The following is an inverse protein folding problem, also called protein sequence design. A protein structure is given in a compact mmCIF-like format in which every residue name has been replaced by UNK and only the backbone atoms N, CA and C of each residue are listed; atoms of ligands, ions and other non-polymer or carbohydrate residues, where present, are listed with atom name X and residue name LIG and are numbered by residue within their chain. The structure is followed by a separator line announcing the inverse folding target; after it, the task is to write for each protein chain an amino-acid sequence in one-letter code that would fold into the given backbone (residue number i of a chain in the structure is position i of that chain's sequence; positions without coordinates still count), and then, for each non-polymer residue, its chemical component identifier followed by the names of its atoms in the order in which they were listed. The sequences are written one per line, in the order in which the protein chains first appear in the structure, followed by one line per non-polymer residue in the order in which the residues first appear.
data_IF_816553757139
#
_entry.id   IF_816553757139
#
_cell.length_a   1.000
_cell.length_b   1.000
_cell.length_c   1.000
_cell.angle_alpha   90.00
_cell.angle_beta   90.00
_cell.angle_gamma   90.00
#
_symmetry.space_group_name_H-M   'P 1'
#
loop_
_entity.id
_entity.type
_entity.pdbx_description
1 polymer ?
#
# COMPACT_ATOMS: atom_id res chain seq x y z
N UNK A 1 13.07 15.92 0.95
CA UNK A 1 12.60 15.27 2.70
C UNK A 1 13.38 14.15 2.62
N UNK A 2 13.92 13.74 4.11
CA UNK A 2 14.51 12.89 4.48
C UNK A 2 13.50 11.96 5.12
N UNK A 3 13.20 10.58 4.62
CA UNK A 3 11.94 9.57 5.71
C UNK A 3 12.22 10.02 7.05
N UNK A 4 13.24 10.82 7.55
CA UNK A 4 13.58 10.99 9.17
C UNK A 4 12.30 11.83 9.43
N UNK A 5 12.40 13.27 8.34
CA UNK A 5 11.32 13.86 8.58
C UNK A 5 9.78 13.14 8.44
N UNK A 6 9.61 12.88 7.64
CA UNK A 6 8.13 12.32 7.86
C UNK A 6 7.61 11.58 8.95
N UNK A 7 8.53 10.48 9.41
CA UNK A 7 8.53 9.69 10.85
C UNK A 7 8.58 10.48 12.18
N UNK A 8 9.22 11.76 12.12
CA UNK A 8 9.41 12.79 13.18
C UNK A 8 8.00 13.31 13.36
N UNK A 9 6.58 13.23 12.56
CA UNK A 9 5.36 13.96 12.91
C UNK A 9 4.83 12.84 13.87
N UNK A 10 4.78 11.79 13.89
CA UNK A 10 4.30 10.90 14.66
C UNK A 10 4.92 11.03 16.10
N UNK A 11 6.35 11.58 16.48
CA UNK A 11 6.59 12.22 18.15
C UNK A 11 5.66 13.47 18.32
N UNK A 12 5.56 14.53 17.31
CA UNK A 12 4.47 15.48 17.72
C UNK A 12 3.70 15.04 17.91
N UNK A 13 2.74 14.14 17.39
CA UNK A 13 0.88 13.70 17.36
C UNK A 13 1.18 13.07 18.79
N UNK A 14 2.22 12.73 19.21
CA UNK A 14 2.01 12.12 20.80
C UNK A 14 1.63 13.51 21.91
N UNK A 15 2.23 14.32 21.72
CA UNK A 15 1.88 15.51 22.75
C UNK A 15 0.70 15.59 22.73
N UNK A 16 -0.03 15.44 21.88
CA UNK A 16 -1.51 16.18 21.84
C UNK A 16 -2.32 16.32 23.08
N UNK A 17 -1.83 14.61 23.88
CA UNK A 17 -2.77 14.22 25.15
C UNK A 17 -2.35 16.07 25.95
N UNK A 18 -0.81 16.56 26.11
CA UNK A 18 -0.88 17.59 27.14
C UNK A 18 -1.12 19.06 26.72
N UNK A 19 -1.25 19.22 25.13
CA UNK A 19 -2.16 20.49 24.43
C UNK A 19 -3.32 20.25 24.99
N UNK A 20 -4.35 19.03 24.68
CA UNK A 20 -5.87 19.20 24.80
C UNK A 20 -6.21 18.77 26.25
N UNK A 21 -5.49 18.07 26.75
CA UNK A 21 -5.66 17.36 28.35
C UNK A 21 -6.60 16.05 28.14
N UNK A 22 -6.30 15.42 26.71
CA UNK A 22 -7.04 14.07 26.46
C UNK A 22 -6.33 12.65 26.63
N UNK A 23 -6.82 11.78 26.79
CA UNK A 23 -5.74 10.71 26.78
C UNK A 23 -5.52 9.59 24.81
N UNK A 24 -4.90 9.31 24.47
CA UNK A 24 -4.68 8.85 23.51
C UNK A 24 -5.31 7.36 24.08
N UNK A 25 -6.21 6.90 23.10
CA UNK A 25 -6.53 5.33 22.94
C UNK A 25 -5.39 4.14 22.79
N UNK A 26 -4.52 4.61 22.11
CA UNK A 26 -3.65 4.18 21.42
C UNK A 26 -2.62 2.81 22.19
N UNK A 27 -2.47 1.98 22.01
CA UNK A 27 -1.57 0.97 23.13
C UNK A 27 -0.12 0.97 22.17
N UNK A 28 0.98 0.72 23.96
CA UNK A 28 2.16 1.55 23.22
C UNK A 28 2.68 0.05 22.35
N UNK A 29 2.34 -0.80 22.14
CA UNK A 29 2.09 -2.06 21.83
C UNK A 29 2.07 -1.62 19.85
N UNK A 30 0.97 -0.88 19.67
CA UNK A 30 0.45 -0.67 18.89
C UNK A 30 1.25 0.65 18.32
N UNK A 31 1.75 1.62 18.96
CA UNK A 31 2.64 2.71 18.47
C UNK A 31 4.32 2.07 17.95
N UNK A 32 4.48 1.36 18.27
CA UNK A 32 5.88 0.47 18.06
C UNK A 32 5.39 -0.07 16.72
N UNK A 33 4.35 -0.81 16.47
CA UNK A 33 3.79 -1.69 15.45
C UNK A 33 3.96 -0.81 13.94
N UNK A 34 2.85 0.79 14.36
CA UNK A 34 2.59 1.35 13.49
C UNK A 34 3.76 2.12 12.80
N UNK A 35 5.22 2.72 13.57
CA UNK A 35 6.35 2.77 13.51
C UNK A 35 7.16 1.99 12.63
N UNK A 36 7.46 0.73 13.31
CA UNK A 36 7.78 -0.22 12.55
C UNK A 36 7.38 -0.22 10.98
N UNK A 37 5.93 -0.82 10.64
CA UNK A 37 5.36 -0.60 9.06
C UNK A 37 5.85 0.47 8.67
N UNK A 38 6.18 1.53 9.00
CA UNK A 38 6.25 2.69 8.09
C UNK A 38 7.77 2.84 7.84
N UNK A 39 8.55 2.27 8.42
CA UNK A 39 10.13 2.05 8.76
C UNK A 39 10.30 1.05 7.60
N UNK A 40 9.70 -0.13 7.63
CA UNK A 40 9.79 -1.37 6.63
C UNK A 40 9.42 -0.85 4.82
N UNK A 41 8.57 0.17 4.93
CA UNK A 41 8.09 0.61 3.72
C UNK A 41 8.60 1.81 3.11
N UNK A 42 9.20 2.94 3.83
CA UNK A 42 10.04 4.45 3.68
C UNK A 42 11.63 4.00 3.82
N UNK A 43 11.84 2.99 4.97
CA UNK A 43 13.60 2.81 4.95
C UNK A 43 14.17 2.33 3.71
N UNK A 44 14.88 2.41 3.29
CA UNK A 44 15.41 1.72 2.06
C UNK A 44 17.40 2.28 2.55
N UNK A 45 17.62 2.78 3.97
CA UNK A 45 19.54 2.83 4.12
C UNK A 45 19.84 1.68 4.50
N UNK A 46 20.55 0.90 3.49
CA UNK A 46 21.73 -0.25 3.27
C UNK A 46 23.00 0.32 4.22
N UNK A 47 23.64 -0.84 5.27
CA UNK A 47 24.91 -0.59 5.30
C UNK A 47 26.10 -0.28 4.46
N UNK A 48 25.43 -0.16 2.76
CA UNK A 48 26.33 -0.44 1.66
C UNK A 48 26.17 -1.47 0.71
N UNK A 49 25.56 -2.64 1.14
CA UNK A 49 24.89 -3.76 0.99
C UNK A 49 23.25 -3.53 0.83
N UNK A 50 23.19 -4.09 -0.53
CA UNK A 50 21.31 -3.88 -0.90
C UNK A 50 20.83 -4.56 -0.09
N UNK A 51 20.44 -5.07 0.93
CA UNK A 51 20.12 -6.07 1.15
C UNK A 51 18.26 -6.08 1.25
N UNK A 52 17.84 -4.78 1.26
CA UNK A 52 16.77 -4.45 1.39
C UNK A 52 15.67 -4.57 0.13
N UNK A 53 15.02 -6.01 0.31
CA UNK A 53 14.58 -6.57 -0.94
C UNK A 53 13.30 -5.55 -1.54
N UNK A 54 12.77 -4.79 -0.55
CA UNK A 54 11.14 -3.44 -0.92
C UNK A 54 10.20 -4.43 -0.59
N UNK A 55 10.14 -5.59 -0.14
CA UNK A 55 8.62 -6.37 -0.32
C UNK A 55 7.36 -5.90 0.11
N UNK A 56 7.59 -4.66 1.34
CA UNK A 56 6.24 -3.95 1.28
C UNK A 56 5.66 -2.97 0.21
N UNK A 57 6.35 -2.15 -0.34
CA UNK A 57 6.28 -1.63 -1.39
C UNK A 57 5.46 -2.83 -2.49
N UNK A 58 6.37 -3.10 -2.86
CA UNK A 58 5.89 -4.20 -4.47
C UNK A 58 4.36 -5.39 -3.61
N UNK A 59 4.17 -5.49 -2.49
CA UNK A 59 2.81 -5.72 -2.06
C UNK A 59 2.01 -4.60 -1.89
N UNK A 60 1.98 -4.05 -1.37
CA UNK A 60 1.02 -2.63 -2.11
C UNK A 60 1.28 -1.95 -3.28
N UNK A 61 1.59 -2.22 -3.89
CA UNK A 61 1.91 -1.70 -5.29
C UNK A 61 0.72 -2.72 -5.99
N UNK A 62 1.37 -3.86 -5.57
CA UNK A 62 0.55 -5.08 -6.32
C UNK A 62 -1.00 -5.22 -6.41
N UNK A 63 -1.19 -5.25 -4.74
CA UNK A 63 -2.88 -4.66 -4.49
C UNK A 63 -3.42 -3.48 -5.25
N UNK A 64 -2.91 -2.65 -4.85
CA UNK A 64 -3.71 -1.57 -5.78
C UNK A 64 -4.03 -1.73 -7.02
N UNK A 65 -2.81 -2.07 -7.71
CA UNK A 65 -3.23 -2.58 -9.27
C UNK A 65 -4.24 -2.90 -9.30
N UNK A 66 -3.79 -4.18 -8.84
CA UNK A 66 -4.81 -5.43 -8.71
C UNK A 66 -6.78 -4.82 -8.59
N UNK A 67 -6.53 -3.95 -7.26
CA UNK A 67 -8.54 -3.61 -6.64
C UNK A 67 -8.67 -2.80 -7.67
N UNK A 68 -8.06 -1.83 -8.37
CA UNK A 68 -8.25 -0.73 -9.59
C UNK A 68 -8.51 -0.71 -10.47
N UNK A 69 -7.58 -2.31 -11.16
CA UNK A 69 -7.65 -2.38 -12.35
C UNK A 69 -8.72 -1.92 -13.81
N UNK A 70 -10.34 -2.06 -13.41
CA UNK A 70 -11.10 -1.81 -13.97
C UNK A 70 -11.82 -0.59 -13.55
N UNK A 71 -11.94 -0.25 -12.29
CA UNK A 71 -12.43 0.76 -11.44
C UNK A 71 -13.20 1.86 -12.09
N UNK A 72 -14.12 1.98 -12.35
CA UNK A 72 -14.88 3.35 -12.92
C UNK A 72 -16.05 3.42 -11.70
N UNK A 73 -16.75 4.59 -11.87
CA UNK A 73 -17.86 5.04 -10.72
C UNK A 73 -19.02 5.73 -11.89
N UNK A 74 -20.19 5.78 -11.92
CA UNK A 74 -21.25 6.04 -12.14
C UNK A 74 -22.47 6.50 -11.37
N UNK A 75 -22.89 7.87 -11.92
CA UNK A 75 -24.00 8.40 -11.13
C UNK A 75 -25.08 9.53 -11.70
N UNK A 76 -26.48 9.43 -11.99
CA UNK A 76 -26.94 10.28 -12.56
C UNK A 76 -26.69 11.95 -11.75
N UNK A 77 -26.23 11.82 -10.74
CA UNK A 77 -26.39 13.43 -9.60
C UNK A 77 -25.25 14.35 -10.35
N UNK A 78 -24.99 14.77 -10.69
CA UNK A 78 -24.05 15.81 -11.31
C UNK A 78 -23.33 16.47 -9.97
N UNK A 79 -23.83 16.69 -9.10
CA UNK A 79 -22.93 16.86 -7.71
C UNK A 79 -22.41 15.83 -7.17
N UNK A 80 -22.78 14.79 -7.00
CA UNK A 80 -21.92 12.99 -6.70
C UNK A 80 -20.96 13.28 -7.87
N UNK A 81 -21.12 13.28 -8.71
CA UNK A 81 -19.98 13.12 -9.99
C UNK A 81 -18.70 13.91 -9.89
N UNK A 82 -18.98 15.23 -9.85
CA UNK A 82 -17.92 15.91 -9.28
C UNK A 82 -17.44 15.98 -8.08
N UNK A 83 -17.86 15.14 -6.75
CA UNK A 83 -17.65 14.77 -5.90
C UNK A 83 -16.45 13.38 -5.67
N UNK A 84 -16.94 12.60 -6.46
CA UNK A 84 -16.29 11.27 -7.61
C UNK A 84 -15.25 11.50 -8.20
N UNK A 85 -15.11 12.86 -9.02
CA UNK A 85 -14.07 12.96 -10.07
C UNK A 85 -12.69 13.66 -8.48
N UNK A 86 -13.23 14.57 -7.69
CA UNK A 86 -12.15 14.89 -6.87
C UNK A 86 -11.40 13.58 -5.72
N UNK A 87 -12.60 12.70 -5.25
CA UNK A 87 -12.30 11.76 -5.14
C UNK A 87 -11.14 10.65 -5.36
N UNK A 88 -11.49 10.73 -7.13
CA UNK A 88 -10.20 9.85 -8.03
C UNK A 88 -8.83 10.55 -7.37
N UNK A 89 -8.70 11.91 -7.51
CA UNK A 89 -7.45 12.20 -7.57
C UNK A 89 -6.29 11.65 -6.45
N UNK A 90 -7.19 11.23 -5.45
CA UNK A 90 -6.15 10.94 -4.27
C UNK A 90 -6.31 9.60 -4.08
N UNK A 91 -7.63 8.24 -4.77
CA UNK A 91 -7.98 7.20 -4.33
C UNK A 91 -6.58 6.40 -4.04
N UNK A 92 -5.86 6.75 -5.06
CA UNK A 92 -4.29 5.51 -5.02
C UNK A 92 -4.18 5.72 -3.73
N UNK A 93 -3.45 7.25 -3.54
CA UNK A 93 -3.10 7.91 -1.90
C UNK A 93 -3.49 7.14 -1.19
N UNK A 94 -5.13 7.55 -0.66
CA UNK A 94 -5.26 7.21 0.16
C UNK A 94 -5.74 5.79 0.80
N UNK A 95 -5.40 5.23 -0.25
CA UNK A 95 -5.64 3.75 -0.31
C UNK A 95 -4.15 3.02 0.22
N UNK A 96 -2.99 3.60 -0.52
CA UNK A 96 -1.78 3.13 0.02
C UNK A 96 -1.48 3.94 1.00
N UNK A 97 -1.67 4.97 1.67
CA UNK A 97 -1.74 5.15 3.36
C UNK A 97 -2.41 4.00 3.91
N UNK A 98 -3.24 3.77 3.88
CA UNK A 98 -4.19 2.87 4.82
C UNK A 98 -3.38 1.34 4.71
N UNK A 99 -3.28 0.74 3.41
CA UNK A 99 -2.26 -0.37 3.51
C UNK A 99 -0.66 -0.41 4.13
N UNK A 100 -0.52 0.78 3.93
CA UNK A 100 1.14 0.76 4.76
C UNK A 100 0.99 0.42 6.36
N UNK A 101 0.07 1.57 6.46
CA UNK A 101 -0.18 2.12 8.48
C UNK A 101 -1.27 1.40 8.70
N UNK A 102 -2.11 0.64 8.31
CA UNK A 102 -3.67 -0.25 8.43
C UNK A 102 -4.83 0.66 8.79
N UNK A 103 -4.60 2.25 8.57
CA UNK A 103 -6.01 3.12 8.63
C UNK A 103 -5.42 4.44 8.00
N UNK A 104 -6.00 5.11 7.53
CA UNK A 104 -6.19 6.44 6.82
C UNK A 104 -7.60 7.28 6.82
N UNK A 105 -7.75 8.20 7.38
CA UNK A 105 -8.64 9.43 7.83
C UNK A 105 -8.62 10.02 6.49
N UNK A 106 -9.85 10.07 5.45
CA UNK A 106 -10.33 11.00 4.58
C UNK A 106 -10.71 12.49 5.00
N UNK A 107 -10.06 13.52 4.75
CA UNK A 107 -11.17 15.08 5.51
C UNK A 107 -11.74 15.15 3.94
N UNK A 108 -12.80 15.25 3.80
CA UNK A 108 -13.39 16.51 2.62
C UNK A 108 -13.53 18.00 3.24
N UNK A 109 -12.68 18.58 2.83
CA UNK A 109 -12.84 20.07 2.59
C UNK A 109 -13.57 21.02 1.42
N UNK A 110 -14.48 21.33 1.99
CA UNK A 110 -15.72 22.29 1.10
C UNK A 110 -15.29 23.54 0.43
N UNK A 111 -15.40 23.95 -0.44
CA UNK A 111 -14.97 24.76 -1.57
C UNK A 111 -16.28 25.21 -1.90
N UNK A 112 -16.09 26.13 -2.75
CA UNK A 112 -17.29 27.28 -3.11
C UNK A 112 -18.25 26.31 -4.40
N UNK A 113 -17.72 25.78 -5.06
CA UNK A 113 -17.72 25.00 -6.10
C UNK A 113 -18.38 22.92 -5.47
N UNK A 114 -17.12 22.85 -4.68
CA UNK A 114 -17.28 21.38 -4.21
C UNK A 114 -16.53 20.93 -3.33
N UNK A 115 -15.54 19.81 -3.36
CA UNK A 115 -14.38 19.13 -1.92
C UNK A 115 -13.45 19.41 -2.76
N UNK A 116 -12.30 19.42 -2.22
CA UNK A 116 -11.20 18.37 -2.09
C UNK A 116 -11.15 17.08 -0.74
N UNK A 117 -9.92 16.10 -1.10
CA UNK A 117 -10.03 15.42 -0.59
C UNK A 117 -8.51 15.38 0.26
N UNK A 118 -8.21 15.14 1.39
CA UNK A 118 -6.95 15.30 2.30
C UNK A 118 -6.70 14.00 3.14
N UNK A 119 -5.68 12.75 2.43
CA UNK A 119 -5.82 12.06 3.50
C UNK A 119 -4.85 12.08 4.22
N UNK A 120 -5.00 11.33 5.81
CA UNK A 120 -4.42 11.54 6.56
C UNK A 120 -3.90 10.49 7.49
N UNK A 121 -3.07 10.48 7.44
CA UNK A 121 -2.12 8.47 7.21
C UNK A 121 -1.89 8.62 8.90
N UNK A 122 -1.76 7.07 9.18
CA UNK A 122 -1.68 7.01 10.45
C UNK A 122 -1.03 7.33 11.72
N UNK A 123 0.32 7.91 11.11
CA UNK A 123 1.22 8.97 12.01
C UNK A 123 1.28 10.10 12.02
N UNK A 124 -0.28 10.82 11.37
CA UNK A 124 -0.97 12.40 11.49
C UNK A 124 -2.18 11.86 12.64
N UNK A 125 -2.73 10.98 12.74
CA UNK A 125 -3.66 11.58 14.20
C UNK A 125 -3.23 10.01 14.82
N UNK A 126 -4.15 10.87 16.52
CA UNK A 126 -4.24 9.71 17.10
C UNK A 126 -5.85 8.95 17.00
N UNK A 127 -6.21 7.93 17.55
CA UNK A 127 -7.82 8.01 18.58
C UNK A 127 -7.85 8.20 19.69
N UNK A 128 -9.14 9.21 19.70
CA UNK A 128 -8.91 9.61 21.34
C UNK A 128 -10.52 8.75 22.40
N UNK A 129 -11.42 8.39 21.11
CA UNK A 129 -12.90 7.52 21.78
C UNK A 129 -13.10 6.85 20.85
N UNK A 130 -13.70 5.83 20.95
CA UNK A 130 -14.52 5.02 20.25
C UNK A 130 -15.98 4.90 20.50
N UNK A 131 -16.57 4.06 20.16
CA UNK A 131 -18.01 3.83 20.32
C UNK A 131 -18.32 2.46 20.42
N UNK A 132 -19.36 1.49 20.88
CA UNK A 132 -19.39 0.08 21.04
C UNK A 132 -19.41 -0.45 19.68
N UNK A 133 -19.69 -0.04 18.62
CA UNK A 133 -19.11 -0.41 17.30
C UNK A 133 -17.75 -0.41 16.96
N UNK A 134 -16.70 -0.19 17.78
CA UNK A 134 -15.58 0.33 17.12
C UNK A 134 -15.19 1.45 16.93
N UNK A 135 -16.48 2.23 15.86
CA UNK A 135 -16.20 3.36 15.13
C UNK A 135 -15.62 4.84 15.89
N UNK A 136 -14.69 5.36 15.15
CA UNK A 136 -14.14 6.57 15.81
C UNK A 136 -15.07 7.30 16.33
N UNK A 137 -15.26 8.00 17.66
CA UNK A 137 -16.35 8.78 18.02
C UNK A 137 -15.32 10.15 18.58
N UNK A 138 -14.10 10.06 18.72
CA UNK A 138 -12.89 11.36 18.95
C UNK A 138 -12.23 11.01 18.15
N UNK A 139 -11.13 12.07 17.71
CA UNK A 139 -10.32 11.63 17.02
C UNK A 139 -9.02 13.12 16.81
N UNK A 140 -7.61 13.13 17.47
CA UNK A 140 -7.18 14.46 17.38
C UNK A 140 -6.19 13.92 15.99
N UNK A 141 -5.68 14.70 15.14
CA UNK A 141 -4.77 15.31 14.04
C UNK A 141 -4.00 16.34 13.87
N UNK A 142 -2.95 15.73 13.48
CA UNK A 142 -1.87 17.18 13.33
C UNK A 142 -1.29 17.30 12.01
N UNK A 143 -0.82 18.45 11.53
CA UNK A 143 -0.38 18.93 10.22
C UNK A 143 0.20 19.71 10.88
N UNK A 144 1.91 19.83 9.91
CA UNK A 144 3.26 20.24 9.73
C UNK A 144 3.05 21.02 8.44
N UNK A 145 2.77 22.57 8.45
CA UNK A 145 3.42 23.29 7.48
C UNK A 145 4.96 23.83 7.80
N UNK A 146 5.81 24.18 7.01
CA UNK A 146 7.03 24.74 7.36
C UNK A 146 6.77 26.29 6.71
N UNK A 147 6.90 27.48 7.27
CA UNK A 147 7.40 28.66 6.58
C UNK A 147 8.12 29.04 7.66
N UNK A 148 9.23 29.96 7.14
CA UNK A 148 10.41 31.10 7.45
C UNK A 148 11.06 29.92 8.49
N UNK A 149 11.49 29.30 7.73
CA UNK A 149 12.67 28.11 8.46
C UNK A 149 12.19 27.96 10.32
N UNK A 150 10.81 27.81 9.90
CA UNK A 150 10.12 27.75 11.65
C UNK A 150 8.86 26.69 11.07
N UNK A 151 8.59 25.43 11.64
CA UNK A 151 7.47 24.68 12.29
C UNK A 151 6.51 24.84 12.94
N UNK A 152 5.46 25.11 12.18
CA UNK A 152 3.87 25.54 12.55
C UNK A 152 3.07 23.75 12.20
N UNK A 153 2.47 23.81 13.91
CA UNK A 153 1.65 22.52 13.82
C UNK A 153 0.54 22.36 14.29
N UNK A 154 -0.68 22.49 13.35
CA UNK A 154 -1.68 22.67 13.92
C UNK A 154 -2.12 21.39 14.69
N UNK A 155 -2.46 21.23 15.63
CA UNK A 155 -3.17 20.10 16.03
C UNK A 155 -4.90 20.42 16.31
N UNK A 156 -5.81 19.30 15.73
CA UNK A 156 -7.43 19.83 15.45
C UNK A 156 -7.79 18.58 16.41
N UNK A 157 -8.69 18.51 17.07
CA UNK A 157 -9.35 17.47 17.67
C UNK A 157 -10.90 17.89 17.86
N UNK A 158 -11.48 16.45 17.07
CA UNK A 158 -12.66 16.95 16.53
C UNK A 158 -13.47 15.51 17.44
N UNK A 159 -14.78 15.93 17.75
CA UNK A 159 -15.36 14.85 18.91
C UNK A 159 -16.72 15.07 18.06
N UNK A 160 -17.13 13.88 17.73
CA UNK A 160 -19.03 13.48 17.59
C UNK A 160 -19.72 13.64 19.18
N UNK A 161 -21.06 14.03 18.86
CA UNK A 161 -21.78 14.22 19.89
C UNK A 161 -23.18 14.61 19.35
N UNK A 162 -23.76 15.42 19.44
CA UNK A 162 -25.18 15.96 18.81
C UNK A 162 -25.10 16.86 17.85
N UNK A 163 -23.44 17.34 17.64
CA UNK A 163 -22.87 18.66 16.48
C UNK A 163 -21.38 17.64 16.64
N UNK A 164 -20.80 18.01 15.49
CA UNK A 164 -19.33 17.25 15.29
C UNK A 164 -18.74 18.94 15.71
N UNK A 165 -17.89 18.91 17.32
CA UNK A 165 -17.09 19.86 17.68
C UNK A 165 -15.81 19.56 17.43
N UNK A 166 -15.01 20.60 16.53
CA UNK A 166 -13.85 21.11 16.55
C UNK A 166 -12.93 22.01 16.84
N UNK A 167 -11.98 21.50 18.13
CA UNK A 167 -10.97 22.34 18.66
C UNK A 167 -9.63 22.47 17.77
N UNK A 168 -9.59 23.49 17.84
CA UNK A 168 -8.43 23.68 17.29
C UNK A 168 -7.10 24.55 17.81
N UNK A 169 -5.98 24.17 17.44
CA UNK A 169 -4.57 24.91 18.58
C UNK A 169 -3.31 24.67 17.28
N UNK A 170 -2.65 25.53 17.34
CA UNK A 170 -1.29 26.04 16.44
C UNK A 170 -0.54 26.19 17.45
N UNK A 171 0.96 25.94 16.82
CA UNK A 171 1.88 25.19 17.85
C UNK A 171 3.28 25.82 16.76
N UNK A 172 3.69 26.33 17.02
CA UNK A 172 5.17 26.86 16.23
C UNK A 172 6.35 26.87 17.48
N UNK A 173 7.50 25.64 16.19
CA UNK A 173 8.56 25.12 16.74
C UNK A 173 9.80 25.78 15.94
N UNK A 174 11.40 25.86 16.29
CA UNK A 174 11.85 26.44 15.72
C UNK A 174 12.88 24.75 15.35
N UNK A 175 12.27 23.49 15.80
CA UNK A 175 12.95 22.05 15.38
C UNK A 175 11.82 21.37 15.52
N UNK A 176 12.02 20.50 14.01
CA UNK A 176 10.96 19.19 13.61
C UNK A 176 10.46 18.59 14.58
N UNK A 177 10.82 18.59 15.58
CA UNK A 177 10.33 17.15 16.60
C UNK A 177 9.90 17.60 17.45
N UNK A 178 9.87 19.09 17.83
CA UNK A 178 8.93 19.49 19.15
C UNK A 178 8.05 20.26 18.59
N UNK A 179 6.38 20.18 19.36
CA UNK A 179 5.72 20.88 19.30
C UNK A 179 5.93 22.42 19.79
N UNK A 180 6.75 23.25 20.18
CA UNK A 180 6.98 23.97 20.85
C UNK A 180 6.16 24.87 21.32
N UNK A 181 5.75 26.21 21.22
CA UNK A 181 4.70 26.93 21.87
C UNK A 181 3.53 27.55 21.06
N UNK A 182 2.61 27.47 21.73
CA UNK A 182 1.15 27.95 21.06
C UNK A 182 1.41 29.15 20.61
N UNK A 183 0.23 29.51 19.41
CA UNK A 183 0.33 30.72 18.97
C UNK A 183 -0.67 30.90 18.59
N UNK A 184 -1.64 32.42 18.00
CA UNK A 184 -2.74 32.32 17.48
C UNK A 184 -2.73 31.45 16.10
N UNK A 185 -4.09 31.75 15.68
CA UNK A 185 -4.29 31.04 14.67
C UNK A 185 -4.33 31.87 13.08
N UNK A 186 -4.12 33.25 13.66
CA UNK A 186 -3.87 34.32 12.56
C UNK A 186 -2.37 34.37 12.26
N UNK A 187 -1.47 33.39 13.05
CA UNK A 187 -0.12 33.70 12.63
C UNK A 187 0.68 33.03 11.20
N UNK A 188 -0.68 32.27 10.78
CA UNK A 188 -0.68 32.19 9.13
C UNK A 188 -1.36 32.37 8.32
N UNK A 189 -1.32 32.83 7.12
CA UNK A 189 -2.47 33.02 6.57
C UNK A 189 -3.41 31.95 6.34
N UNK A 190 -3.00 31.02 5.86
CA UNK A 190 -3.58 29.95 5.74
C UNK A 190 -4.47 29.31 6.82
N UNK A 191 -4.46 29.88 7.86
CA UNK A 191 -5.56 29.22 9.39
C UNK A 191 -5.97 30.57 10.19
N UNK A 192 -5.46 31.68 9.50
CA UNK A 192 -6.15 32.49 9.82
C UNK A 192 -7.66 33.03 10.00
N UNK A 193 -8.65 32.22 8.68
CA UNK A 193 -9.87 32.11 8.60
C UNK A 193 -10.71 31.04 9.70
N UNK A 194 -9.66 30.06 10.31
CA UNK A 194 -9.77 29.02 11.16
C UNK A 194 -10.44 29.84 12.85
N UNK A 195 -11.41 29.09 13.36
CA UNK A 195 -12.03 29.25 14.60
C UNK A 195 -11.42 28.60 15.73
N UNK A 196 -11.16 28.68 16.77
CA UNK A 196 -10.35 27.72 17.66
C UNK A 196 -11.34 26.65 18.19
N UNK A 197 -12.84 27.15 17.98
CA UNK A 197 -14.10 26.00 18.46
C UNK A 197 -15.01 26.12 17.13
N UNK A 198 -15.13 25.72 16.58
CA UNK A 198 -16.18 25.60 15.99
C UNK A 198 -17.41 23.94 16.51
N UNK A 199 -18.56 24.11 15.88
CA UNK A 199 -19.50 23.75 16.13
C UNK A 199 -20.67 23.59 14.71
N UNK A 200 -20.83 22.26 14.39
CA UNK A 200 -21.15 21.95 13.02
C UNK A 200 -22.06 20.58 13.25
N UNK A 201 -23.14 21.17 12.73
CA UNK A 201 -24.63 20.12 12.97
C UNK A 201 -24.36 18.94 11.85
N UNK A 202 -23.31 18.54 12.06
CA UNK A 202 -22.54 16.77 11.11
C UNK A 202 -22.93 15.79 11.99
N UNK A 203 -22.84 14.60 11.57
CA UNK A 203 -22.89 13.33 12.41
C UNK A 203 -21.36 12.66 12.61
N UNK A 204 -21.09 12.04 13.10
CA UNK A 204 -20.05 11.42 13.54
C UNK A 204 -19.01 12.50 13.67
N UNK A 205 -17.54 12.25 13.17
CA UNK A 205 -16.06 13.20 13.42
C UNK A 205 -15.93 14.12 12.56
N UNK A 206 -17.01 14.46 11.34
CA UNK A 206 -16.61 14.55 9.63
C UNK A 206 -15.47 14.37 9.24
N UNK A 207 -15.14 12.88 8.96
CA UNK A 207 -14.02 11.98 8.75
C UNK A 207 -14.34 10.91 8.58
N UNK A 208 -13.78 10.19 7.60
CA UNK A 208 -14.22 8.84 7.30
C UNK A 208 -13.03 7.55 7.08
N UNK A 209 -13.33 7.08 7.78
CA UNK A 209 -11.81 5.78 8.36
C UNK A 209 -12.02 5.10 7.15
N UNK A 210 -10.75 4.50 6.15
CA UNK A 210 -10.21 4.16 5.23
C UNK A 210 -9.71 2.49 6.20
N UNK A 211 -9.74 1.63 6.98
CA UNK A 211 -9.38 0.56 7.24
C UNK A 211 -9.40 -0.48 6.86
N UNK A 212 -7.97 -1.13 7.00
CA UNK A 212 -7.43 -2.12 6.39
C UNK A 212 -8.26 -3.91 6.93
N UNK A 213 -8.89 -4.84 5.93
CA UNK A 213 -9.58 -5.53 6.60
C UNK A 213 -9.40 -6.76 7.23
N UNK A 214 -8.16 -6.25 7.95
CA UNK A 214 -7.29 -7.40 8.61
C UNK A 214 -7.55 -7.03 10.15
N UNK A 215 -7.38 -8.41 10.57
CA UNK A 215 -7.82 -8.69 11.96
C UNK A 215 -6.58 -8.02 12.92
N UNK A 216 -6.87 -7.34 14.10
CA UNK A 216 -4.98 -6.60 14.94
C UNK A 216 -4.76 -7.73 15.74
N UNK A 217 -3.61 -8.32 15.10
CA UNK A 217 -2.84 -9.35 15.90
C UNK A 217 -2.11 -8.99 16.96
N UNK A 218 -2.04 -8.06 17.04
CA UNK A 218 -0.76 -6.94 17.91
C UNK A 218 -1.37 -6.87 19.51
N UNK A 219 -2.63 -6.37 19.45
CA UNK A 219 -2.78 -6.02 20.75
C UNK A 219 -4.55 -6.25 20.52
N UNK A 220 -5.04 -7.07 20.06
CA UNK A 220 -6.50 -6.92 20.01
C UNK A 220 -6.97 -5.79 19.81
N UNK A 221 -6.75 -5.01 19.55
CA UNK A 221 -7.69 -3.61 19.54
C UNK A 221 -7.99 -3.51 18.29
N UNK A 222 -9.09 -2.32 18.11
CA UNK A 222 -9.74 -1.76 16.65
C UNK A 222 -9.06 -1.26 16.24
N UNK A 223 -8.11 -1.15 16.06
CA UNK A 223 -7.24 -0.48 15.17
C UNK A 223 -6.70 -1.16 14.23
N UNK A 224 -6.02 -0.39 13.00
CA UNK A 224 -5.78 -0.95 11.66
C UNK A 224 -4.69 -1.13 11.71
N UNK A 225 -3.72 -2.48 10.84
CA UNK A 225 -2.73 -2.98 10.38
C UNK A 225 -2.14 -2.95 9.59
N UNK A 226 -1.15 -3.23 8.83
CA UNK A 226 -0.62 -2.43 7.88
C UNK A 226 -0.67 -4.30 7.15
N UNK A 227 -0.83 -4.31 5.49
CA UNK A 227 -1.51 -5.06 5.01
C UNK A 227 -0.40 -6.41 4.82
N UNK A 228 0.58 -5.92 5.07
CA UNK A 228 2.05 -7.13 5.66
C UNK A 228 2.30 -6.86 6.90
N UNK A 229 1.71 -6.72 7.86
CA UNK A 229 1.97 -6.98 9.29
C UNK A 229 1.92 -8.22 9.47
N UNK A 230 1.36 -9.39 9.31
CA UNK A 230 1.30 -10.66 9.14
C UNK A 230 2.68 -11.32 8.98
N UNK A 231 2.89 -11.03 7.91
CA UNK A 231 4.88 -11.04 7.11
C UNK A 231 5.61 -10.31 7.81
N UNK A 232 5.65 -9.27 8.13
CA UNK A 232 6.35 -8.85 9.11
C UNK A 232 8.12 -9.06 9.36
N UNK A 233 7.99 -10.42 10.03
CA UNK A 233 8.70 -11.38 10.43
C UNK A 233 9.85 -11.95 9.42
N UNK A 234 8.57 -12.38 8.40
CA UNK A 234 9.96 -12.84 7.61
C UNK A 234 9.90 -12.33 5.88
N UNK A 235 9.58 -10.61 5.83
CA UNK A 235 10.34 -9.85 4.97
C UNK A 235 11.45 -9.49 6.19
N UNK A 236 11.88 -9.30 7.41
CA UNK A 236 12.90 -9.17 7.62
C UNK A 236 13.73 -10.09 7.38
N UNK A 237 13.46 -11.23 7.68
CA UNK A 237 14.13 -12.84 7.23
C UNK A 237 15.02 -12.88 5.99
N UNK A 238 14.13 -12.15 5.17
CA UNK A 238 14.41 -12.11 3.67
C UNK A 238 15.36 -11.45 3.31
N UNK A 239 15.39 -10.62 3.78
CA UNK A 239 16.58 -9.15 3.97
C UNK A 239 17.89 -9.58 4.56
N UNK A 240 17.65 -10.28 5.92
CA UNK A 240 19.00 -11.16 6.20
C UNK A 240 18.95 -12.08 5.44
N UNK A 241 18.72 -12.95 4.94
CA UNK A 241 19.08 -13.65 3.78
C UNK A 241 19.88 -13.56 2.72
N UNK A 242 19.13 -12.63 2.09
CA UNK A 242 20.18 -11.43 1.34
C UNK A 242 21.33 -10.97 1.63
N UNK A 243 21.55 -10.10 2.91
CA UNK A 243 22.72 -9.82 3.60
C UNK A 243 23.31 -10.74 3.09
N UNK A 244 23.35 -11.91 4.39
CA UNK A 244 24.24 -12.85 4.47
C UNK A 244 24.40 -13.56 3.08
N UNK A 245 23.64 -13.92 2.24
CA UNK A 245 24.30 -13.83 0.74
C UNK A 245 25.27 -13.32 0.38
N UNK A 246 25.32 -12.07 0.25
CA UNK A 246 26.22 -10.94 -0.12
C UNK A 246 27.16 -11.11 0.73
N UNK A 247 27.00 -11.26 1.88
CA UNK A 247 28.54 -11.30 2.95
C UNK A 247 29.02 -12.64 2.35
N UNK A 248 28.20 -13.55 2.07
CA UNK A 248 29.06 -14.74 1.71
C UNK A 248 29.96 -14.90 0.41
N UNK A 249 29.18 -13.42 -0.58
CA UNK A 249 30.43 -13.71 -1.74
C UNK A 249 31.33 -12.72 -1.60
N UNK A 250 31.06 -11.36 -0.65
CA UNK A 250 32.40 -10.52 -0.27
C UNK A 250 33.62 -11.41 0.36
N UNK A 251 33.50 -11.89 1.49
CA UNK A 251 34.24 -13.17 2.26
C UNK A 251 34.94 -14.55 1.46
N UNK A 252 34.04 -14.57 0.70
CA UNK A 252 34.46 -16.03 -0.35
C UNK A 252 34.92 -15.64 -1.45
N UNK A 253 35.67 -14.33 -1.92
CA UNK A 253 36.13 -14.04 -3.02
C UNK A 253 37.40 -15.33 -2.79
N UNK A 254 37.79 -15.74 -3.91
CA UNK A 254 38.80 -16.10 -4.10
C UNK A 254 40.66 -15.52 -3.37
N UNK A 255 41.14 -16.01 -2.94
CA UNK A 255 42.10 -15.27 -2.23
C UNK A 255 43.74 -16.27 -2.13
N UNK A 256 44.81 -15.58 -2.80
CA UNK A 256 46.14 -16.25 -3.01
C UNK A 256 47.02 -16.23 -1.69
N UNK A 257 46.63 -16.66 -0.63
CA UNK A 257 47.81 -16.81 0.51
C UNK A 257 48.99 -16.69 0.47
N UNK A 258 49.81 -16.04 0.32
CA UNK A 258 51.37 -15.82 0.07
C UNK A 258 52.82 -15.79 1.34
N UNK A 259 53.29 -15.98 1.74
CA UNK A 259 54.40 -15.42 2.56
C UNK A 259 54.72 -14.66 2.55
N UNK A 260 54.55 -12.94 3.49
CA UNK A 260 55.19 -11.69 2.90
C UNK A 260 56.50 -11.43 2.69
N UNK A 261 57.38 -12.07 2.73
CA UNK A 261 58.76 -11.99 1.73
C UNK A 261 58.85 -12.45 0.42
N UNK A 262 57.93 -12.98 -0.31
CA UNK A 262 57.53 -12.80 -1.60
C UNK A 262 56.57 -11.66 -2.14
N UNK A 263 56.29 -10.71 -1.31
CA UNK A 263 55.07 -9.65 -1.23
C UNK A 263 56.27 -8.51 -1.96
N UNK A 264 57.79 -8.41 -0.81
CA UNK A 264 58.49 -7.62 -0.52
C UNK A 264 59.47 -7.31 -1.95
N UNK A 265 59.51 -6.21 -1.95
CA UNK A 265 60.09 -6.35 -4.04
C UNK A 265 61.68 -5.24 -3.15
N UNK A 266 62.85 -5.90 -3.16
CA UNK A 266 64.15 -5.25 -2.47
C UNK A 266 63.97 -4.42 -4.03
N UNK A 267 64.69 -3.09 -2.92
CA UNK A 267 64.67 -1.64 -4.51
C UNK A 267 66.15 -1.80 -4.33
N UNK A 268 66.59 -1.60 -5.08
CA UNK A 268 68.27 -1.73 -4.96
C UNK A 268 68.88 -0.53 -4.44
N UNK A 269 69.81 -0.35 -3.98
CA UNK A 269 71.22 0.78 -3.47
C UNK A 269 70.86 1.29 -2.27
N UNK A 270 69.63 1.58 -1.74
CA UNK A 270 69.40 2.79 -0.70
C UNK A 270 68.45 2.02 0.26
N UNK A 271 68.31 0.94 0.35
CA UNK A 271 67.72 0.06 1.44
C UNK A 271 66.56 0.50 2.20
N UNK A 272 65.65 1.23 0.89
CA UNK A 272 63.96 1.37 1.44
C UNK A 272 63.35 0.24 0.83
N UNK A 273 63.17 -0.82 1.94
CA UNK A 273 62.02 -1.88 1.08
C UNK A 273 60.83 -1.10 0.85
N UNK A 274 59.91 -1.13 -0.86
CA UNK A 274 59.15 -0.38 -0.98
C UNK A 274 58.38 -1.64 -1.24
N UNK A 275 57.20 -2.06 -0.89
CA UNK A 275 56.02 -3.13 -0.58
C UNK A 275 55.38 -2.39 -1.46
N UNK A 276 55.22 -3.65 -2.37
CA UNK A 276 54.50 -3.77 -3.70
C UNK A 276 53.43 -3.43 -3.19
N UNK A 277 52.19 -2.62 -3.41
CA UNK A 277 50.84 -2.62 -3.24
C UNK A 277 50.16 -4.09 -4.42
N UNK A 278 50.07 -5.23 -4.12
CA UNK A 278 49.32 -6.10 -4.69
C UNK A 278 48.02 -6.02 -4.37
N UNK A 279 46.63 -5.93 -5.32
CA UNK A 279 45.65 -5.90 -5.40
C UNK A 279 45.44 -6.18 -3.50
N UNK A 280 45.08 -5.62 -2.26
CA UNK A 280 44.61 -5.94 -1.46
C UNK A 280 43.65 -7.34 -1.50
N UNK A 281 42.64 -7.12 -2.58
CA UNK A 281 41.80 -7.90 -2.31
C UNK A 281 42.00 -9.49 -2.89
N UNK A 282 42.96 -9.59 -3.44
CA UNK A 282 43.25 -11.11 -3.77
C UNK A 282 44.56 -11.74 -3.08
N UNK A 283 45.50 -10.76 -2.39
CA UNK A 283 46.89 -11.43 -2.11
C UNK A 283 46.79 -11.15 -0.53
N UNK A 284 46.80 -12.35 0.10
CA UNK A 284 46.89 -12.25 2.04
C UNK A 284 48.20 -11.94 2.27
N UNK A 285 48.77 -10.89 2.40
CA UNK A 285 50.29 -11.86 3.22
C UNK A 285 50.26 -12.33 4.61
N UNK A 286 51.39 -13.23 5.01
CA UNK A 286 51.60 -13.92 6.27
C UNK A 286 52.73 -13.61 6.59
N UNK A 287 53.26 -13.22 7.80
CA UNK A 287 54.23 -13.32 8.18
C UNK A 287 54.55 -14.72 9.17
N UNK A 288 55.58 -15.80 7.78
CA UNK A 288 55.42 -17.10 8.37
C UNK A 288 56.57 -17.37 7.08
N UNK A 289 57.54 -18.18 7.90
CA UNK A 289 58.62 -18.82 6.94
C UNK A 289 58.28 -19.10 5.83
N UNK A 290 58.95 -18.78 4.71
CA UNK A 290 58.61 -19.39 2.91
C UNK A 290 59.00 -20.74 3.54
N UNK A 291 59.44 -21.24 3.59
CA UNK A 291 59.89 -22.82 4.01
C UNK A 291 59.07 -23.29 4.37
N UNK A 292 58.05 -23.12 5.14
CA UNK A 292 56.70 -23.63 5.74
C UNK A 292 55.78 -24.19 5.54
N UNK A 293 55.38 -22.72 5.00
CA UNK A 293 54.70 -21.46 4.08
C UNK A 293 54.39 -21.81 2.65
N UNK A 294 54.02 -22.72 2.35
CA UNK A 294 53.65 -22.90 0.47
C UNK A 294 52.60 -21.37 -0.12
N UNK A 295 52.35 -20.94 -1.02
CA UNK A 295 51.04 -20.31 -1.69
C UNK A 295 49.71 -21.29 -1.41
N UNK A 296 49.06 -20.92 -0.66
CA UNK A 296 47.93 -21.90 -0.90
C UNK A 296 46.65 -20.68 -1.48
N UNK A 297 46.18 -21.54 -2.30
CA UNK A 297 45.07 -20.72 -3.26
C UNK A 297 43.81 -20.96 -1.95
N UNK A 298 42.85 -20.27 -1.35
CA UNK A 298 41.45 -20.29 -0.98
C UNK A 298 40.78 -19.85 -1.83
N UNK A 299 39.75 -20.64 -2.12
CA UNK A 299 38.78 -20.68 -3.01
C UNK A 299 37.23 -21.60 -2.41
N UNK A 300 36.46 -21.28 -1.53
CA UNK A 300 35.80 -21.60 -0.83
C UNK A 300 34.32 -21.77 -2.24
N UNK A 301 33.91 -23.02 -1.15
CA UNK A 301 32.14 -23.75 -2.38
C UNK A 301 31.32 -22.17 -1.90
N UNK A 302 30.45 -21.90 -3.04
CA UNK A 302 29.53 -21.00 -2.02
C UNK A 302 28.21 -21.70 -1.61
N UNK A 303 27.62 -21.29 -1.06
CA UNK A 303 26.46 -22.04 -0.65
C UNK A 303 24.97 -21.58 -1.22
N UNK A 304 24.91 -20.57 -2.58
CA UNK A 304 24.25 -20.30 -3.03
C UNK A 304 23.19 -20.42 -3.32
N UNK A 305 22.92 -21.48 -3.66
CA UNK A 305 21.69 -22.46 -3.89
C UNK A 305 20.72 -22.86 -2.47
N UNK A 306 21.67 -22.71 -1.18
CA UNK A 306 20.78 -23.00 -0.26
C UNK A 306 20.24 -21.74 0.23
N UNK A 307 20.58 -20.65 -0.25
CA UNK A 307 20.10 -19.26 0.04
C UNK A 307 18.57 -18.70 -0.69
N UNK A 308 18.97 -19.63 -2.09
CA UNK A 308 18.01 -19.05 -2.91
C UNK A 308 16.57 -19.89 -3.07
N UNK A 309 17.21 -21.26 -2.49
CA UNK A 309 15.95 -22.12 -2.24
C UNK A 309 14.98 -21.59 -0.89
N UNK A 310 15.59 -21.05 0.40
CA UNK A 310 15.31 -20.65 1.30
C UNK A 310 14.47 -19.26 1.10
N UNK A 311 15.14 -18.23 0.39
CA UNK A 311 14.07 -17.41 -0.11
C UNK A 311 13.30 -17.50 -0.90
N UNK A 312 12.72 -18.86 -1.82
CA UNK A 312 11.59 -18.93 -2.37
C UNK A 312 10.56 -19.53 -1.46
N UNK A 313 11.22 -20.06 0.04
CA UNK A 313 10.54 -20.62 0.86
C UNK A 313 9.46 -19.34 1.53
N UNK A 314 10.28 -18.58 1.92
CA UNK A 314 10.13 -17.36 2.35
C UNK A 314 8.66 -16.74 1.89
N UNK A 315 9.49 -16.36 0.40
CA UNK A 315 8.19 -15.67 -0.38
C UNK A 315 7.10 -16.36 -0.78
N UNK A 316 7.01 -17.70 -0.56
CA UNK A 316 5.80 -18.27 -1.02
C UNK A 316 4.92 -18.22 0.59
N UNK A 317 5.75 -18.19 1.92
CA UNK A 317 5.02 -18.34 3.33
C UNK A 317 4.18 -16.42 3.32
N UNK A 318 4.70 -15.34 2.83
CA UNK A 318 4.47 -14.04 2.84
C UNK A 318 3.78 -14.24 1.84
N UNK A 319 3.43 -15.04 0.70
CA UNK A 319 2.10 -14.66 -0.11
C UNK A 319 0.67 -15.59 0.54
N UNK A 320 1.07 -16.46 1.25
CA UNK A 320 0.04 -17.13 2.12
C UNK A 320 -0.53 -16.33 2.99
N UNK A 321 0.84 -15.75 3.54
CA UNK A 321 0.24 -14.92 4.83
C UNK A 321 -0.75 -13.44 4.23
N UNK A 322 -0.21 -12.97 3.14
CA UNK A 322 -0.86 -12.01 2.65
C UNK A 322 -1.94 -12.01 2.00
N UNK A 323 -2.42 -13.67 1.65
CA UNK A 323 -3.56 -13.97 0.99
C UNK A 323 -3.41 -13.65 -0.82
N UNK A 324 -2.11 -13.49 -1.27
CA UNK A 324 -1.53 -13.36 -2.31
C UNK A 324 -1.74 -14.96 -3.14
N UNK A 325 -2.18 -14.98 -4.30
CA UNK A 325 -1.32 -16.21 -5.32
C UNK A 325 -0.25 -16.53 -5.58
N UNK A 326 0.14 -17.94 -5.36
CA UNK A 326 1.49 -18.13 -5.13
C UNK A 326 2.04 -18.00 -6.80
N UNK A 327 3.34 -17.31 -6.56
CA UNK A 327 3.89 -16.84 -7.85
C UNK A 327 3.73 -15.75 -7.97
N UNK A 328 3.25 -14.87 -7.44
CA UNK A 328 3.10 -13.29 -7.57
C UNK A 328 4.61 -12.56 -7.05
N UNK A 329 4.98 -13.27 -5.88
CA UNK A 329 6.31 -12.41 -5.39
C UNK A 329 7.29 -13.82 -5.54
N UNK A 330 6.82 -15.26 -5.70
CA UNK A 330 7.68 -15.90 -6.10
C UNK A 330 8.25 -16.91 -7.24
N UNK A 331 8.92 -17.14 -7.87
CA UNK A 331 8.88 -17.96 -8.96
C UNK A 331 7.51 -19.26 -8.70
N UNK A 332 7.22 -19.68 -10.01
CA UNK A 332 6.31 -20.84 -10.33
C UNK A 332 7.05 -21.64 -11.10
N UNK A 333 7.90 -23.00 -10.14
CA UNK A 333 8.29 -23.77 -11.39
C UNK A 333 6.65 -24.80 -12.11
N UNK A 334 6.61 -24.52 -13.05
CA UNK A 334 5.17 -24.79 -13.97
C UNK A 334 5.00 -26.10 -14.14
N UNK A 335 5.95 -27.16 -13.81
CA UNK A 335 5.79 -28.70 -13.89
C UNK A 335 5.17 -29.56 -12.58
N UNK A 336 4.43 -28.75 -11.83
CA UNK A 336 3.88 -29.84 -10.68
C UNK A 336 2.47 -29.25 -10.35
N UNK A 337 1.83 -28.30 -10.86
CA UNK A 337 0.61 -27.74 -9.87
C UNK A 337 -0.66 -28.57 -10.38
N UNK A 338 -1.81 -28.95 -10.00
CA UNK A 338 -3.26 -29.51 -10.18
C UNK A 338 -3.73 -28.36 -10.65
N UNK A 339 -4.78 -29.00 -11.59
CA UNK A 339 -5.71 -27.52 -11.93
C UNK A 339 -6.44 -27.55 -10.62
N UNK A 340 -6.61 -28.16 -9.81
CA UNK A 340 -7.56 -27.77 -8.51
C UNK A 340 -6.99 -27.10 -8.00
N UNK A 341 -5.13 -27.53 -7.38
CA UNK A 341 -4.15 -26.40 -6.55
C UNK A 341 -4.37 -24.74 -7.20
N UNK A 342 -4.35 -24.78 -8.64
CA UNK A 342 -4.82 -23.30 -9.59
C UNK A 342 -5.86 -22.75 -9.01
N UNK A 343 -6.97 -23.40 -9.42
CA UNK A 343 -8.51 -22.87 -8.89
C UNK A 343 -8.13 -22.58 -7.13
N UNK A 344 -7.98 -23.10 -6.30
CA UNK A 344 -7.78 -22.95 -4.80
C UNK A 344 -7.09 -21.70 -4.71
N UNK A 345 -5.93 -21.37 -5.21
CA UNK A 345 -4.61 -20.36 -5.20
C UNK A 345 -5.48 -18.99 -5.74
N UNK A 346 -5.80 -19.06 -6.72
CA UNK A 346 -6.66 -18.14 -7.56
C UNK A 346 -8.16 -17.71 -6.48
N UNK A 347 -8.57 -18.45 -5.95
CA UNK A 347 -9.84 -18.13 -5.23
C UNK A 347 -9.26 -17.61 -3.65
N UNK A 348 -8.68 -17.75 -3.21
CA UNK A 348 -7.73 -16.75 -2.21
C UNK A 348 -7.48 -15.65 -2.56
N UNK A 349 -7.06 -15.60 -3.41
CA UNK A 349 -6.19 -14.08 -3.81
C UNK A 349 -7.36 -13.19 -4.01
N UNK A 350 -8.69 -13.70 -5.19
CA UNK A 350 -9.92 -12.86 -5.90
C UNK A 350 -10.64 -12.67 -4.28
N UNK A 351 -10.87 -13.06 -3.29
CA UNK A 351 -11.28 -12.91 -1.96
C UNK A 351 -10.64 -11.87 -1.27
N UNK A 352 -9.46 -11.97 -1.43
CA UNK A 352 -8.37 -10.57 -0.94
C UNK A 352 -8.88 -9.08 -1.58
N UNK A 353 -9.02 -9.34 -3.11
CA UNK A 353 -9.41 -8.31 -3.80
C UNK A 353 -10.52 -8.26 -3.59
N UNK A 354 -11.86 -8.69 -3.72
CA UNK A 354 -12.96 -8.31 -3.12
C UNK A 354 -13.18 -7.82 -1.52
N UNK A 355 -12.28 -8.67 -0.57
CA UNK A 355 -12.79 -7.53 0.18
C UNK A 355 -11.72 -6.14 0.29
N UNK A 356 -10.49 -6.10 -0.49
CA UNK A 356 -10.18 -4.58 -0.30
C UNK A 356 -11.21 -3.36 -1.53
N UNK A 357 -12.15 -3.80 -2.30
CA UNK A 357 -13.08 -3.34 -2.76
C UNK A 357 -14.04 -3.03 -2.39
N UNK A 358 -14.91 -3.97 -1.32
CA UNK A 358 -15.58 -3.82 -0.08
C UNK A 358 -15.24 -2.56 0.87
N UNK A 359 -13.83 -2.67 1.16
CA UNK A 359 -13.65 -1.28 2.39
C UNK A 359 -13.90 -0.02 1.59
N UNK A 360 -13.05 -0.25 0.01
CA UNK A 360 -13.37 1.04 -0.71
C UNK A 360 -14.48 1.93 -0.88
N UNK A 361 -15.79 0.94 -1.26
CA UNK A 361 -17.15 1.18 -1.43
C UNK A 361 -17.57 1.67 -0.32
N UNK A 362 -17.40 1.02 0.76
CA UNK A 362 -18.04 1.53 2.18
C UNK A 362 -17.72 2.76 2.60
N UNK A 363 -16.08 2.91 2.15
CA UNK A 363 -15.72 4.12 2.55
C UNK A 363 -16.34 5.74 1.64
N UNK A 364 -15.82 4.94 0.08
CA UNK A 364 -17.03 5.85 -0.60
C UNK A 364 -17.97 6.12 -0.78
N UNK A 365 -19.27 5.34 0.21
CA UNK A 365 -20.72 5.46 0.10
C UNK A 365 -20.59 6.09 1.67
N UNK A 366 -19.49 6.33 2.47
CA UNK A 366 -20.05 7.19 3.90
C UNK A 366 -19.33 8.47 3.64
N UNK A 367 -18.54 8.54 2.90
CA UNK A 367 -17.61 10.18 2.08
C UNK A 367 -18.82 10.86 1.22
N UNK A 368 -19.33 10.14 0.33
CA UNK A 368 -20.77 10.47 -0.34
C UNK A 368 -22.10 11.14 0.51
N UNK A 369 -22.10 10.50 1.83
CA UNK A 369 -23.24 11.23 2.71
C UNK A 369 -22.52 12.09 3.58
N UNK A 370 -21.49 12.34 4.53
CA UNK A 370 -20.99 13.09 4.60
C UNK A 370 -20.65 14.55 3.93
N UNK A 371 -19.91 14.55 2.47
CA UNK A 371 -20.27 15.55 1.38
C UNK A 371 -21.72 16.43 1.33
N UNK A 372 -22.48 15.03 1.44
CA UNK A 372 -24.18 15.59 1.27
C UNK A 372 -24.43 16.60 2.32
N UNK A 373 -24.31 16.04 3.21
CA UNK A 373 -24.77 17.19 4.73
C UNK A 373 -23.88 18.03 4.97
N UNK A 374 -22.39 18.65 4.47
CA UNK A 374 -21.55 19.10 4.25
C UNK A 374 -21.98 20.49 3.36
N UNK A 375 -22.42 19.85 2.11
CA UNK A 375 -22.80 20.40 0.74
C UNK A 375 -24.32 21.25 1.24
N UNK A 376 -25.08 20.48 1.78
CA UNK A 376 -25.94 21.68 2.52
C UNK A 376 -26.21 22.30 3.30
N UNK A 377 -24.79 22.51 4.41
CA UNK A 377 -24.53 23.27 5.55
C UNK A 377 -23.65 24.52 4.57
N UNK A 378 -22.65 24.37 3.92
CA UNK A 378 -22.11 25.34 3.04
C UNK A 378 -22.47 25.55 2.39
N UNK A 379 -23.57 25.38 1.53
CA UNK A 379 -24.67 25.83 0.26
C UNK A 379 -23.77 25.93 -0.93
N UNK A 380 -23.02 24.93 -1.31
CA UNK A 380 -21.82 24.40 -2.20
C UNK A 380 -22.74 24.92 -3.71
N UNK A 381 -22.11 25.54 -4.58
CA UNK A 381 -22.51 25.52 -5.78
C UNK A 381 -23.29 24.57 -6.53
N UNK A 382 -24.68 24.23 -7.13
CA UNK A 382 -24.85 23.16 -7.66
C UNK A 382 -24.52 22.05 -6.38
N UNK A 383 -25.42 22.44 -5.48
CA UNK A 383 -25.74 20.81 -4.71
C UNK A 383 -26.67 20.76 -5.27
N UNK A 384 -26.89 19.20 -4.84
CA UNK A 384 -27.70 18.07 -4.86
C UNK A 384 -28.00 16.94 -3.85
N UNK A 385 -28.84 16.64 -2.94
CA UNK A 385 -28.48 15.98 -1.85
C UNK A 385 -28.14 14.39 -2.73
N UNK A 386 -27.05 13.58 -2.49
CA UNK A 386 -26.83 12.70 -2.61
C UNK A 386 -26.97 11.71 -1.90
N UNK A 387 -27.76 10.57 -2.74
CA UNK A 387 -28.11 9.08 -2.17
C UNK A 387 -27.14 8.25 -2.89
N UNK A 388 -26.47 7.54 -1.51
CA UNK A 388 -25.33 6.49 -1.77
C UNK A 388 -25.22 5.44 -2.91
N UNK A 389 -26.71 5.12 -2.46
CA UNK A 389 -27.65 3.69 -3.00
C UNK A 389 -27.68 4.19 -4.89
N UNK A 390 -27.89 5.48 -5.23
CA UNK A 390 -27.78 5.86 -6.71
C UNK A 390 -26.39 6.18 -7.18
N UNK A 391 -25.28 5.76 -6.64
CA UNK A 391 -23.76 5.69 -7.23
C UNK A 391 -23.51 4.35 -7.56
N UNK A 392 -23.23 3.72 -8.64
CA UNK A 392 -22.47 2.55 -8.86
C UNK A 392 -20.89 2.51 -8.81
N UNK A 393 -20.26 2.16 -8.16
CA UNK A 393 -19.03 1.26 -7.75
C UNK A 393 -18.97 0.42 -8.93
N UNK A 394 -17.93 -0.15 -10.01
CA UNK A 394 -17.92 -1.18 -10.94
C UNK A 394 -15.85 -1.24 -11.02
N UNK A 395 -16.05 -2.73 -10.75
CA UNK A 395 -14.72 -2.69 -10.67
C UNK A 395 -14.46 -3.88 -11.53
N UNK A 396 -15.29 -3.96 -12.78
CA UNK A 396 -15.25 -4.75 -13.85
C UNK A 396 -15.10 -6.43 -13.45
N UNK A 397 -14.73 -7.23 -14.34
CA UNK A 397 -14.72 -8.62 -13.75
C UNK A 397 -13.33 -9.12 -14.22
N UNK A 398 -12.39 -8.60 -14.22
CA UNK A 398 -10.91 -9.23 -14.54
C UNK A 398 -10.46 -9.71 -13.75
N UNK A 399 -10.79 -9.40 -11.96
CA UNK A 399 -10.20 -10.27 -11.46
C UNK A 399 -10.60 -11.89 -10.92
N UNK A 400 -11.91 -11.94 -10.91
CA UNK A 400 -12.93 -12.56 -11.23
C UNK A 400 -13.33 -13.78 -12.78
N UNK A 401 -12.61 -13.02 -13.67
CA UNK A 401 -13.00 -13.97 -15.14
C UNK A 401 -11.91 -14.55 -15.73
N UNK A 402 -11.38 -15.38 -15.90
CA UNK A 402 -11.23 -16.04 -17.13
C UNK A 402 -12.31 -16.40 -18.38
N UNK A 403 -12.07 -15.19 -19.08
CA UNK A 403 -12.70 -15.06 -20.42
C UNK A 403 -12.90 -15.80 -21.25
N UNK A 404 -11.53 -16.85 -21.87
CA UNK A 404 -11.51 -18.09 -22.14
C UNK A 404 -12.41 -19.58 -21.56
N UNK A 405 -12.20 -19.62 -20.20
CA UNK A 405 -13.07 -20.52 -19.71
C UNK A 405 -14.52 -20.06 -19.91
N UNK A 406 -14.77 -18.66 -19.45
CA UNK A 406 -16.36 -18.72 -19.33
C UNK A 406 -16.93 -18.71 -21.05
N UNK A 407 -16.13 -18.58 -21.86
CA UNK A 407 -16.13 -18.48 -23.51
C UNK A 407 -16.45 -19.98 -23.94
N UNK A 408 -15.90 -20.45 -22.96
CA UNK A 408 -16.02 -21.97 -23.53
C UNK A 408 -17.00 -22.77 -22.95
N UNK A 409 -17.67 -22.44 -21.62
CA UNK A 409 -18.88 -22.73 -20.99
C UNK A 409 -20.32 -22.13 -21.98
N UNK A 410 -20.15 -21.16 -21.96
CA UNK A 410 -20.96 -20.35 -23.18
C UNK A 410 -20.97 -21.40 -24.53
N UNK A 411 -19.89 -21.57 -25.44
CA UNK A 411 -19.66 -22.89 -26.20
C UNK A 411 -20.42 -23.86 -26.30
N UNK A 412 -20.53 -24.56 -25.03
CA UNK A 412 -20.57 -25.91 -24.43
C UNK A 412 -21.92 -25.78 -24.06
N UNK A 413 -22.81 -24.55 -23.89
CA UNK A 413 -24.11 -24.36 -23.39
C UNK A 413 -25.11 -24.44 -24.41
N UNK A 414 -24.23 -23.34 -25.47
CA UNK A 414 -24.81 -23.66 -26.83
C UNK A 414 -25.22 -25.05 -27.55
N UNK A 415 -23.80 -25.62 -27.73
CA UNK A 415 -23.90 -27.21 -28.35
C UNK A 415 -25.10 -27.86 -27.70
N UNK A 416 -25.32 -27.83 -26.31
CA UNK A 416 -25.79 -28.36 -24.71
C UNK A 416 -27.55 -28.17 -25.43
N UNK A 417 -27.91 -27.23 -26.60
CA UNK A 417 -28.62 -26.45 -26.45
C UNK A 417 -29.68 -25.57 -25.07
N UNK A 418 -28.84 -25.10 -24.37
CA UNK A 418 -29.57 -24.59 -22.97
C UNK A 418 -29.40 -23.00 -23.36
N UNK A 419 -28.52 -22.60 -24.15
CA UNK A 419 -28.33 -20.88 -24.52
C UNK A 419 -28.82 -20.50 -25.65
N UNK A 420 -29.28 -19.57 -26.37
CA UNK A 420 -29.41 -18.98 -28.33
C UNK A 420 -28.05 -19.15 -28.12
N UNK A 421 -27.19 -19.26 -29.66
CA UNK A 421 -25.91 -18.44 -29.53
C UNK A 421 -25.93 -17.18 -29.96
N UNK A 422 -27.05 -16.40 -29.62
CA UNK A 422 -27.10 -14.96 -30.05
C UNK A 422 -26.69 -14.07 -28.45
N UNK A 423 -27.05 -15.05 -27.80
CA UNK A 423 -26.52 -14.54 -26.15
C UNK A 423 -24.75 -14.75 -25.78
N UNK A 424 -24.37 -16.23 -26.60
CA UNK A 424 -22.74 -15.94 -26.85
C UNK A 424 -22.16 -14.80 -26.95
N UNK A 425 -22.82 -14.91 -28.20
CA UNK A 425 -22.19 -13.56 -28.59
C UNK A 425 -21.94 -12.69 -28.34
N UNK A 426 -23.36 -12.21 -28.11
CA UNK A 426 -23.55 -10.84 -27.30
C UNK A 426 -22.45 -10.45 -26.24
N UNK A 427 -22.39 -11.54 -25.34
CA UNK A 427 -21.39 -11.74 -23.99
C UNK A 427 -20.19 -11.61 -24.66
N UNK A 428 -19.89 -11.85 -25.54
CA UNK A 428 -18.38 -12.46 -26.32
C UNK A 428 -17.83 -10.64 -26.67
N UNK A 429 -18.78 -9.84 -27.46
CA UNK A 429 -18.69 -8.45 -27.74
C UNK A 429 -19.13 -7.52 -26.76
N UNK A 430 -19.97 -7.86 -25.56
CA UNK A 430 -20.61 -6.69 -25.06
C UNK A 430 -21.20 -5.89 -25.12
N UNK A 431 -22.17 -6.83 -26.40
CA UNK A 431 -23.41 -6.42 -26.58
C UNK A 431 -24.87 -5.91 -26.28
N UNK A 432 -25.58 -5.20 -26.17
CA UNK A 432 -27.22 -5.70 -25.40
C UNK A 432 -27.76 -6.27 -26.17
N UNK A 433 -28.64 -7.08 -25.35
CA UNK A 433 -29.51 -8.78 -25.83
C UNK A 433 -30.62 -8.38 -24.98
N UNK A 434 -31.40 -7.56 -24.29
CA UNK A 434 -32.46 -7.00 -23.79
C UNK A 434 -33.57 -6.90 -24.61
N UNK A 435 -33.41 -6.56 -25.84
CA UNK A 435 -34.39 -6.33 -26.89
C UNK A 435 -34.13 -7.47 -27.70
N UNK A 436 -35.42 -7.64 -28.47
CA UNK A 436 -35.98 -7.95 -29.74
C UNK A 436 -34.76 -7.51 -31.38
N UNK A 437 -34.82 -6.29 -31.08
CA UNK A 437 -34.17 -5.36 -31.84
C UNK A 437 -32.36 -5.75 -32.05
N UNK A 438 -31.77 -5.77 -30.78
CA UNK A 438 -30.54 -5.62 -30.25
C UNK A 438 -30.35 -7.44 -30.91
N UNK A 439 -30.87 -8.40 -30.17
CA UNK A 439 -30.83 -9.59 -30.87
C UNK A 439 -31.03 -10.10 -32.89
N UNK A 440 -31.74 -9.37 -33.16
CA UNK A 440 -31.49 -9.25 -34.63
C UNK A 440 -30.33 -8.49 -35.08
N UNK A 441 -29.72 -7.45 -34.56
CA UNK A 441 -28.49 -6.98 -34.95
C UNK A 441 -27.42 -7.47 -34.63
N UNK A 442 -27.46 -8.93 -33.36
CA UNK A 442 -26.52 -9.70 -33.58
C UNK A 442 -26.68 -10.85 -34.21
N UNK A 443 -27.71 -10.89 -34.97
CA UNK A 443 -27.70 -12.11 -35.86
C UNK A 443 -27.34 -11.37 -37.61
N UNK A 444 -27.87 -10.47 -37.55
CA UNK A 444 -27.26 -10.08 -38.99
C UNK A 444 -25.86 -9.24 -39.02
N UNK A 445 -25.34 -8.95 -38.27
CA UNK A 445 -23.85 -8.37 -38.51
C UNK A 445 -22.72 -9.59 -37.97
N UNK A 446 -23.50 -10.48 -36.77
CA UNK A 446 -22.34 -10.91 -36.19
C UNK A 446 -22.12 -12.22 -36.04
N UNK A 447 -23.11 -13.04 -37.01
CA UNK A 447 -23.39 -14.40 -36.95
C UNK A 447 -23.35 -14.81 -38.20
N UNK A 448 -23.00 -16.31 -38.66
CA UNK A 448 -22.95 -16.29 -40.21
C UNK A 448 -24.19 -16.43 -40.50
N UNK A 449 -24.80 -16.20 -41.73
CA UNK A 449 -25.88 -16.73 -42.51
C UNK A 449 -26.53 -18.11 -42.10
N UNK A 450 -27.17 -18.64 -42.14
CA UNK A 450 -28.05 -20.10 -41.80
C UNK A 450 -27.51 -21.43 -42.69
N UNK A 451 -27.90 -20.25 -44.55
CA UNK A 451 -27.92 -20.80 -45.74
C UNK A 451 -26.41 -21.58 -46.01
N UNK A 452 -25.40 -20.99 -45.56
CA UNK A 452 -23.77 -21.15 -45.63
C UNK A 452 -23.45 -22.35 -45.56
N UNK A 453 -23.97 -22.81 -43.98
CA UNK A 453 -23.62 -23.80 -43.01
C UNK A 453 -24.25 -25.72 -43.94
N UNK A 454 -24.87 -25.63 -44.98
CA UNK A 454 -26.05 -26.89 -45.31
C UNK A 454 -25.22 -27.04 -46.86
N UNK A 455 -24.24 -26.22 -47.48
CA UNK A 455 -23.76 -26.53 -48.57
C UNK A 455 -22.07 -27.18 -48.55
N UNK A 456 -21.51 -28.07 -47.29
CA UNK A 456 -20.42 -28.34 -47.47
C UNK A 456 -20.74 -30.23 -47.52
N UNK A 457 -21.72 -30.81 -47.96
CA UNK A 457 -22.16 -32.32 -47.54
C UNK A 457 -22.36 -32.67 -49.54
N UNK A 458 -21.93 -32.29 -50.25
CA UNK A 458 -21.81 -33.73 -51.28
C UNK A 458 -20.32 -34.03 -52.14
#
# INVERSE_FOLDING_TARGET
MSVISALLNCEKIYNFSDAFGVKDITTREMKIAIKLWLEMYFDHESDGLDDCQRLPVLVVNKLIKTTFSEYETSTKNAFAERVLGELEEIRREAFQQALISGECLIKPVPTADGFYFVPIRRDCFIPLARNELNELTSVGTAETTIEDGKYYTLLERRTAGQALTIETKLFRSSDSNTLGVEVPLDTLEKYANLEPVAVLPVDGIGLVSLKTPLYNTVDGSADGVAIYAPAAQLIARINRNEWQLSREFELGRARIMVPEDLTRQKSGENGNTKTRSLEDDIFTAFDEDPQDFGVTIFSPAFREQSYLTRKTEYLRNIESLIGFKRGILSDVQEAERTATEITSSDGDYNLTIIDMQGIWTKTVKKLLELCSELGALYHIGGYAPIAPDEVTLDYGDGVLYNRDKTWNEYCTMVQMGLIKPEIAVAWYFELPWDTPEAIQNIRDNYMPELESMTAGDE
#
